data_IF_256996812567
#
_entry.id   IF_256996812567
#
_cell.length_a   1.000
_cell.length_b   1.000
_cell.length_c   1.000
_cell.angle_alpha   90.00
_cell.angle_beta   90.00
_cell.angle_gamma   90.00
#
_symmetry.space_group_name_H-M   'P 1'
#
loop_
_entity.id
_entity.type
_entity.pdbx_description
1 polymer ?
#
# COMPACT_ATOMS: atom_id res chain seq x y z
N UNK A 1 50.72 -33.64 50.71
CA UNK A 1 50.53 -33.02 50.14
C UNK A 1 49.90 -33.74 48.94
N UNK A 2 48.84 -34.24 48.64
CA UNK A 2 48.37 -35.28 47.92
C UNK A 2 48.63 -34.80 46.47
N UNK A 3 48.94 -35.72 45.89
CA UNK A 3 49.98 -35.47 44.35
C UNK A 3 48.57 -35.27 43.29
N UNK A 4 47.25 -35.80 43.84
CA UNK A 4 45.51 -35.81 43.37
C UNK A 4 45.17 -34.26 43.52
N UNK A 5 45.13 -33.48 44.51
CA UNK A 5 45.04 -32.44 44.73
C UNK A 5 45.54 -31.61 44.22
N UNK A 6 46.89 -31.47 43.77
CA UNK A 6 47.58 -30.34 42.77
C UNK A 6 47.20 -30.55 41.75
N UNK A 7 47.18 -31.37 40.99
CA UNK A 7 46.20 -32.26 39.63
C UNK A 7 45.29 -31.15 39.57
N UNK A 8 44.51 -31.16 40.54
CA UNK A 8 42.67 -30.79 39.92
C UNK A 8 42.91 -29.78 40.30
N UNK A 9 43.87 -28.90 41.20
CA UNK A 9 44.39 -27.44 41.36
C UNK A 9 44.71 -26.91 40.01
N UNK A 10 45.49 -27.38 38.73
CA UNK A 10 46.43 -27.06 38.24
C UNK A 10 44.94 -26.94 36.67
N UNK A 11 44.29 -27.86 36.58
CA UNK A 11 43.20 -28.29 35.48
C UNK A 11 42.36 -26.96 35.95
N UNK A 12 41.72 -26.61 37.54
CA UNK A 12 40.64 -25.69 37.19
C UNK A 12 41.18 -24.21 36.51
N UNK A 13 42.71 -24.19 37.60
CA UNK A 13 43.14 -22.72 36.94
C UNK A 13 43.56 -22.47 35.01
N UNK A 14 43.47 -23.29 34.87
CA UNK A 14 43.71 -23.73 33.33
C UNK A 14 42.25 -23.58 32.34
N UNK A 15 41.41 -23.75 33.20
CA UNK A 15 39.69 -24.03 32.89
C UNK A 15 39.23 -22.23 33.29
N UNK A 16 39.62 -21.49 33.87
CA UNK A 16 39.60 -20.32 34.77
C UNK A 16 40.16 -19.60 33.54
N UNK A 17 41.32 -19.33 33.39
CA UNK A 17 42.17 -18.81 32.33
C UNK A 17 41.45 -18.70 30.84
N UNK A 18 41.19 -19.57 30.44
CA UNK A 18 40.63 -20.25 29.11
C UNK A 18 39.63 -19.32 29.18
N UNK A 19 38.11 -19.67 30.00
CA UNK A 19 37.26 -18.87 30.07
C UNK A 19 37.54 -17.76 30.30
N UNK A 20 38.22 -16.82 30.67
CA UNK A 20 38.67 -15.18 30.91
C UNK A 20 39.13 -14.69 29.59
N UNK A 21 39.77 -15.92 28.68
CA UNK A 21 40.27 -15.39 27.85
C UNK A 21 39.19 -15.22 26.61
N UNK A 22 38.53 -16.45 26.58
CA UNK A 22 37.49 -16.28 25.54
C UNK A 22 36.32 -15.64 25.70
N UNK A 23 36.54 -14.89 27.06
CA UNK A 23 34.86 -14.09 27.34
C UNK A 23 35.50 -12.56 26.95
N UNK A 24 36.87 -12.27 27.08
CA UNK A 24 37.47 -11.02 27.02
C UNK A 24 37.65 -10.54 26.08
N UNK A 25 37.64 -11.58 24.75
CA UNK A 25 37.10 -10.82 23.33
C UNK A 25 36.54 -10.42 23.01
N UNK A 26 35.91 -8.81 23.46
CA UNK A 26 35.29 -8.49 22.76
C UNK A 26 35.71 -7.42 21.61
N UNK A 27 34.94 -7.63 20.23
CA UNK A 27 35.54 -6.99 19.31
C UNK A 27 35.10 -5.33 19.70
N UNK A 28 36.34 -4.57 19.93
CA UNK A 28 36.65 -2.92 20.24
C UNK A 28 35.46 -1.71 18.94
N UNK A 29 35.32 -2.45 18.10
CA UNK A 29 34.10 -1.72 16.73
C UNK A 29 33.39 -2.45 16.52
N UNK A 30 32.20 -2.33 17.08
CA UNK A 30 30.91 -2.57 16.41
C UNK A 30 30.45 -1.09 15.90
N UNK A 31 31.32 -0.35 15.25
CA UNK A 31 30.89 1.21 14.55
C UNK A 31 29.21 0.27 13.42
N UNK A 32 27.83 0.73 14.00
CA UNK A 32 26.81 0.35 13.25
C UNK A 32 26.63 1.17 12.38
N UNK A 33 26.98 1.10 10.92
CA UNK A 33 27.12 1.57 9.61
C UNK A 33 25.19 1.16 8.91
N UNK A 34 24.86 0.22 9.30
CA UNK A 34 23.59 0.27 9.27
C UNK A 34 22.45 0.96 9.44
N UNK A 35 22.50 1.54 10.82
CA UNK A 35 21.40 1.92 11.77
C UNK A 35 21.30 3.86 10.57
N UNK A 36 22.81 3.98 10.39
CA UNK A 36 22.82 5.50 9.81
C UNK A 36 21.94 5.57 8.52
N UNK A 37 22.14 4.65 7.27
CA UNK A 37 21.76 4.38 6.49
C UNK A 37 19.96 3.91 6.25
N UNK A 38 19.58 3.29 7.26
CA UNK A 38 18.15 3.36 7.08
C UNK A 38 17.58 3.85 7.59
N UNK A 39 17.96 4.63 9.01
CA UNK A 39 17.25 5.96 9.22
C UNK A 39 17.19 6.87 8.31
N UNK A 40 18.18 7.39 7.56
CA UNK A 40 18.39 8.23 6.35
C UNK A 40 17.31 7.81 5.05
N UNK A 41 17.45 6.67 4.68
CA UNK A 41 16.30 6.23 3.72
C UNK A 41 15.04 6.29 4.16
N UNK A 42 14.31 6.12 5.60
CA UNK A 42 13.28 6.16 5.97
C UNK A 42 12.72 7.33 6.15
N UNK A 43 13.74 8.50 6.59
CA UNK A 43 13.34 9.86 6.41
C UNK A 43 13.06 10.45 4.85
N UNK A 44 13.84 10.05 4.08
CA UNK A 44 13.86 10.32 2.85
C UNK A 44 12.57 10.34 1.99
N UNK A 45 12.26 8.73 2.60
CA UNK A 45 10.66 8.30 1.38
C UNK A 45 9.84 8.60 2.38
N UNK A 46 10.04 9.67 3.87
CA UNK A 46 8.39 10.17 3.91
C UNK A 46 8.77 11.38 4.05
N UNK A 47 9.74 12.00 3.58
CA UNK A 47 10.04 13.38 2.74
C UNK A 47 9.13 13.67 1.79
N UNK A 48 9.50 12.34 0.64
CA UNK A 48 9.11 12.15 -0.80
C UNK A 48 7.52 12.06 -0.45
N UNK A 49 7.43 11.34 0.09
CA UNK A 49 5.67 10.96 0.41
C UNK A 49 4.62 12.26 0.72
N UNK A 50 5.24 12.77 2.10
CA UNK A 50 4.90 14.10 2.39
C UNK A 50 4.82 14.94 1.32
N UNK A 51 6.06 15.21 0.38
CA UNK A 51 5.76 16.07 -0.58
C UNK A 51 5.03 15.67 -1.86
N UNK A 52 4.52 14.29 -1.77
CA UNK A 52 4.19 13.91 -3.05
C UNK A 52 1.69 14.13 -2.89
N UNK A 53 2.19 13.87 -0.99
CA UNK A 53 0.89 14.11 -0.37
C UNK A 53 0.26 16.04 -0.57
N UNK A 54 1.57 16.83 -0.42
CA UNK A 54 1.10 18.11 -0.33
C UNK A 54 1.20 18.81 -1.99
N UNK A 55 1.60 18.09 -3.01
CA UNK A 55 1.53 18.30 -4.16
C UNK A 55 -0.02 18.19 -4.61
N UNK A 56 -0.55 16.75 -4.29
CA UNK A 56 -1.78 16.28 -4.45
C UNK A 56 -2.95 16.69 -3.78
N UNK A 57 -2.87 16.98 -2.97
CA UNK A 57 -4.01 17.87 -2.07
C UNK A 57 -4.69 19.21 -2.25
N UNK A 58 -3.79 20.16 -3.24
CA UNK A 58 -3.38 20.89 -3.38
C UNK A 58 -3.53 21.49 -4.74
N UNK A 59 -2.85 20.43 -5.81
CA UNK A 59 -3.20 20.78 -7.31
C UNK A 59 -4.27 19.54 -7.82
N UNK A 60 -4.95 18.70 -7.15
CA UNK A 60 -6.01 17.86 -7.52
C UNK A 60 -6.77 18.45 -8.80
N UNK A 61 -6.94 17.58 -9.65
CA UNK A 61 -8.02 18.10 -10.74
C UNK A 61 -9.42 17.09 -10.84
N UNK A 62 -9.51 15.98 -9.85
CA UNK A 62 -10.14 15.07 -9.88
C UNK A 62 -11.78 15.37 -9.18
N UNK A 63 -12.83 15.60 -10.07
CA UNK A 63 -13.82 15.33 -9.39
C UNK A 63 -14.98 14.18 -9.62
N UNK A 64 -16.03 14.37 -8.36
CA UNK A 64 -16.71 13.35 -8.67
C UNK A 64 -18.34 13.72 -9.44
N UNK A 65 -18.34 14.45 -10.36
CA UNK A 65 -18.88 14.46 -11.65
C UNK A 65 -19.31 13.77 -13.01
N UNK A 66 -20.24 14.00 -13.79
CA UNK A 66 -20.65 13.32 -14.72
C UNK A 66 -19.84 13.88 -15.94
N UNK A 67 -19.59 15.32 -15.57
CA UNK A 67 -18.53 16.33 -16.88
C UNK A 67 -17.37 15.24 -16.73
N UNK A 68 -16.51 15.52 -15.53
CA UNK A 68 -15.61 15.10 -15.63
C UNK A 68 -14.79 13.74 -16.09
N UNK A 69 -15.91 12.85 -15.76
CA UNK A 69 -15.79 11.49 -16.15
C UNK A 69 -16.11 11.25 -17.67
N UNK A 70 -16.95 12.13 -18.51
CA UNK A 70 -17.19 12.00 -19.68
C UNK A 70 -15.63 12.58 -20.50
N UNK A 71 -14.99 13.91 -19.44
CA UNK A 71 -14.12 14.45 -20.10
C UNK A 71 -12.82 13.94 -20.27
N UNK A 72 -12.27 12.76 -19.50
CA UNK A 72 -11.43 11.52 -19.14
C UNK A 72 -11.46 10.72 -20.83
N UNK A 73 -12.39 10.33 -21.73
CA UNK A 73 -12.24 9.74 -22.88
C UNK A 73 -11.00 10.52 -24.06
N UNK A 74 -11.44 12.10 -23.71
CA UNK A 74 -10.63 13.01 -24.38
C UNK A 74 -9.57 13.41 -23.92
N UNK A 75 -9.23 13.38 -22.40
CA UNK A 75 -7.50 13.15 -21.89
C UNK A 75 -6.33 12.94 -22.97
N UNK A 76 -5.66 13.43 -23.23
CA UNK A 76 -3.99 12.37 -23.36
C UNK A 76 -3.38 11.51 -22.43
N UNK A 77 -3.22 10.04 -23.06
CA UNK A 77 -3.40 9.15 -22.33
C UNK A 77 -1.90 9.31 -21.13
N UNK A 78 -0.99 10.37 -21.34
CA UNK A 78 -0.02 10.25 -20.28
C UNK A 78 -0.55 11.29 -19.10
N UNK A 79 -1.85 12.14 -19.13
CA UNK A 79 -2.37 12.73 -18.18
C UNK A 79 -2.67 12.19 -17.08
N UNK A 80 -3.02 12.82 -15.89
CA UNK A 80 -3.21 12.27 -14.69
C UNK A 80 -4.03 12.75 -14.28
N UNK A 81 -5.17 12.14 -13.83
CA UNK A 81 -6.24 12.15 -12.84
C UNK A 81 -5.67 12.40 -11.55
N UNK A 82 -5.70 13.40 -10.84
CA UNK A 82 -5.07 13.49 -9.28
C UNK A 82 -5.90 14.45 -8.39
N UNK A 83 -5.73 13.65 -7.06
CA UNK A 83 -6.12 14.24 -6.03
C UNK A 83 -7.90 13.61 -5.48
N UNK A 84 -8.12 13.87 -4.67
CA UNK A 84 -9.61 13.94 -4.03
C UNK A 84 -10.34 13.90 -4.86
N UNK A 85 -11.54 13.42 -4.81
CA UNK A 85 -12.94 13.72 -5.22
C UNK A 85 -14.28 14.36 -4.53
N UNK A 86 -14.19 13.95 -3.42
CA UNK A 86 -15.45 14.49 -2.42
C UNK A 86 -14.92 15.11 -1.33
N UNK A 87 -13.80 14.63 -0.62
CA UNK A 87 -13.18 15.26 0.97
C UNK A 87 -11.53 15.71 0.83
N UNK A 88 -11.46 16.58 1.55
CA UNK A 88 -9.58 16.53 1.51
C UNK A 88 -8.77 15.47 1.58
N UNK A 89 -7.98 15.48 1.33
CA UNK A 89 -6.87 14.47 1.60
C UNK A 89 -6.56 14.66 3.33
N UNK A 90 -6.52 13.26 3.53
CA UNK A 90 -6.05 13.27 4.89
C UNK A 90 -4.35 12.29 4.47
N UNK A 91 -3.39 13.13 5.68
CA UNK A 91 -2.00 12.71 5.20
C UNK A 91 -1.80 11.08 5.92
N UNK A 92 -2.67 10.75 7.59
CA UNK A 92 -2.19 9.25 7.81
C UNK A 92 -3.34 8.37 7.06
N UNK A 93 -4.32 8.55 6.26
CA UNK A 93 -5.18 7.94 5.63
C UNK A 93 -4.25 7.74 4.11
N UNK A 94 -3.84 8.76 3.65
CA UNK A 94 -2.96 8.74 2.24
C UNK A 94 -1.55 7.94 2.66
N UNK A 95 -1.05 7.99 3.28
CA UNK A 95 0.29 6.99 4.41
C UNK A 95 -0.12 5.82 3.97
N UNK A 96 -0.99 5.23 4.73
CA UNK A 96 -1.75 3.85 4.84
C UNK A 96 -1.87 3.26 3.75
N UNK A 97 -2.47 4.07 2.62
CA UNK A 97 -3.42 3.68 1.37
C UNK A 97 -1.75 2.94 0.30
N UNK A 98 -0.80 3.75 0.51
CA UNK A 98 0.27 3.81 -0.09
C UNK A 98 1.17 2.60 0.00
N UNK A 99 1.33 2.42 1.54
CA UNK A 99 1.80 1.38 2.48
C UNK A 99 1.04 0.33 1.51
N UNK A 100 -0.06 0.06 2.38
CA UNK A 100 -0.69 -0.83 1.90
C UNK A 100 -1.05 -1.31 0.43
N UNK A 101 -1.00 -0.68 -0.67
CA UNK A 101 -1.14 -0.52 -2.21
C UNK A 101 0.44 -1.52 -2.77
N UNK A 102 1.62 -1.86 -1.95
CA UNK A 102 2.83 -2.59 -2.34
C UNK A 102 3.20 -3.69 -2.32
N UNK A 103 1.66 -4.14 -1.16
CA UNK A 103 1.70 -5.43 -1.60
C UNK A 103 1.01 -5.87 -2.94
N UNK A 104 0.38 -5.05 -3.77
CA UNK A 104 0.06 -5.08 -5.28
C UNK A 104 0.62 -4.88 -6.36
N UNK A 105 2.00 -4.63 -5.81
CA UNK A 105 2.52 -3.85 -6.59
C UNK A 105 3.12 -4.45 -8.18
N UNK A 106 3.11 -5.40 -8.07
CA UNK A 106 3.48 -6.52 -9.08
C UNK A 106 2.23 -6.48 -10.04
N UNK A 107 0.51 -6.16 -9.98
CA UNK A 107 -0.51 -6.00 -10.97
C UNK A 107 -0.32 -4.38 -11.60
N UNK A 108 -0.17 -4.52 -12.42
CA UNK A 108 0.22 -3.54 -13.34
C UNK A 108 -1.49 -2.48 -13.59
N UNK A 109 -2.39 -3.26 -13.14
CA UNK A 109 -3.32 -2.44 -13.25
C UNK A 109 -4.11 -1.47 -11.68
N UNK A 110 -3.31 -2.36 -11.14
CA UNK A 110 -3.88 -1.48 -9.60
C UNK A 110 -2.69 -0.26 -9.67
N UNK A 111 -3.31 0.98 -9.57
CA UNK A 111 -2.46 2.15 -9.56
C UNK A 111 -1.82 2.09 -8.22
N UNK A 112 -0.32 2.04 -8.00
CA UNK A 112 0.21 2.52 -6.63
C UNK A 112 0.11 3.76 -6.19
N UNK A 113 -0.68 5.18 -6.32
CA UNK A 113 -1.12 6.09 -5.67
C UNK A 113 -2.77 5.87 -5.82
N UNK A 114 -3.51 5.86 -5.22
CA UNK A 114 -4.86 5.78 -5.41
C UNK A 114 -5.25 7.27 -6.05
N UNK A 115 -4.45 8.20 -5.58
CA UNK A 115 -4.88 9.96 -5.99
C UNK A 115 -3.86 10.39 -7.37
N UNK A 116 -3.40 9.38 -7.45
CA UNK A 116 -2.37 9.71 -8.84
C UNK A 116 -2.75 8.77 -10.20
N UNK A 117 -3.36 8.59 -10.82
CA UNK A 117 -3.82 7.89 -12.24
C UNK A 117 -3.55 8.47 -13.53
N UNK A 118 -2.94 7.57 -14.38
CA UNK A 118 -2.95 7.51 -15.77
C UNK A 118 -4.31 7.66 -16.34
N UNK A 119 -4.53 8.75 -16.84
CA UNK A 119 -5.51 8.63 -17.92
C UNK A 119 -5.85 7.57 -18.39
N UNK A 120 -5.20 7.17 -19.67
CA UNK A 120 -4.68 5.50 -20.18
C UNK A 120 -5.32 4.41 -19.12
N UNK A 121 -5.04 4.46 -18.57
CA UNK A 121 -5.28 3.38 -17.30
C UNK A 121 -6.82 3.58 -16.98
N UNK A 122 -7.00 4.30 -16.51
CA UNK A 122 -8.51 5.05 -16.18
C UNK A 122 -9.55 4.45 -17.32
N UNK A 123 -9.41 5.27 -18.37
CA UNK A 123 -10.04 5.06 -19.81
C UNK A 123 -10.60 3.42 -20.00
N UNK A 124 -8.80 2.44 -19.89
CA UNK A 124 -9.18 1.03 -20.00
C UNK A 124 -9.88 0.61 -18.84
N UNK A 125 -9.74 0.67 -17.43
CA UNK A 125 -10.76 0.32 -16.93
C UNK A 125 -12.22 0.58 -16.59
N UNK A 126 -12.24 1.84 -16.94
CA UNK A 126 -13.86 2.04 -17.29
C UNK A 126 -14.59 1.40 -18.28
N UNK A 127 -13.43 1.45 -19.24
CA UNK A 127 -14.46 0.35 -20.62
C UNK A 127 -14.33 -1.36 -19.79
N UNK A 128 -13.75 -1.14 -19.28
CA UNK A 128 -13.55 -2.83 -18.63
C UNK A 128 -15.01 -3.16 -18.05
N UNK A 129 -15.27 -2.00 -17.00
CA UNK A 129 -16.34 -2.22 -15.96
C UNK A 129 -17.58 -2.62 -16.92
N UNK A 130 -17.94 -2.46 -18.26
CA UNK A 130 -19.25 -2.44 -18.54
C UNK A 130 -18.76 -3.69 -19.60
N UNK A 131 -17.79 -3.56 -20.23
CA UNK A 131 -17.46 -4.93 -21.47
C UNK A 131 -16.92 -6.15 -20.84
N UNK A 132 -16.41 -6.33 -19.68
CA UNK A 132 -16.02 -7.50 -18.83
C UNK A 132 -16.99 -8.35 -18.32
N UNK A 133 -17.61 -9.28 -18.79
CA UNK A 133 -18.81 -9.92 -18.43
C UNK A 133 -17.71 -11.02 -17.31
N UNK A 134 -18.78 -11.36 -16.25
CA UNK A 134 -18.12 -12.27 -15.35
C UNK A 134 -19.19 -13.87 -15.39
N UNK A 135 -18.52 -14.68 -14.80
CA UNK A 135 -19.22 -16.03 -14.45
C UNK A 135 -20.08 -15.53 -13.34
N UNK A 136 -21.25 -17.03 -13.18
CA UNK A 136 -21.91 -16.71 -11.74
C UNK A 136 -20.93 -16.54 -10.77
N UNK A 137 -20.01 -17.58 -10.16
CA UNK A 137 -19.27 -17.68 -9.43
C UNK A 137 -18.31 -16.38 -8.93
N UNK A 138 -18.07 -15.97 -9.98
CA UNK A 138 -16.85 -14.31 -10.42
C UNK A 138 -17.90 -13.48 -9.91
N UNK A 139 -19.00 -13.40 -10.44
CA UNK A 139 -20.22 -12.28 -9.86
C UNK A 139 -20.70 -12.17 -8.53
N UNK A 140 -20.31 -13.73 -7.80
CA UNK A 140 -20.50 -13.73 -6.00
C UNK A 140 -19.59 -12.72 -5.68
N UNK A 141 -18.12 -13.25 -6.41
CA UNK A 141 -16.93 -12.56 -5.58
C UNK A 141 -17.00 -10.92 -6.11
N UNK A 142 -17.28 -10.80 -6.86
CA UNK A 142 -17.69 -9.00 -7.04
C UNK A 142 -18.91 -8.21 -5.77
N UNK A 143 -19.64 -8.83 -6.37
CA UNK A 143 -21.10 -8.47 -5.38
C UNK A 143 -20.67 -8.82 -3.63
N UNK A 144 -19.97 -9.32 -3.27
CA UNK A 144 -19.45 -9.49 -2.22
C UNK A 144 -18.98 -8.29 -1.73
N UNK A 145 -17.39 -8.05 -3.12
CA UNK A 145 -16.74 -6.97 -2.35
C UNK A 145 -17.64 -5.40 -2.59
N UNK A 146 -18.73 -5.45 -3.30
CA UNK A 146 -19.70 -4.34 -3.67
C UNK A 146 -20.34 -4.01 -1.96
N UNK A 147 -21.12 -5.15 -1.24
CA UNK A 147 -20.95 -5.10 0.08
C UNK A 147 -20.56 -5.67 1.30
N UNK A 148 -19.05 -5.40 1.01
CA UNK A 148 -18.13 -5.63 1.91
C UNK A 148 -17.29 -4.39 2.20
N UNK A 149 -16.98 -3.50 1.27
CA UNK A 149 -15.87 -2.30 0.70
C UNK A 149 -16.78 -1.33 2.00
N UNK A 150 -15.81 -0.89 2.40
CA UNK A 150 -15.87 0.60 3.15
C UNK A 150 -17.53 1.31 2.78
N UNK A 151 -17.20 1.74 1.13
CA UNK A 151 -17.97 2.67 0.74
C UNK A 151 -19.34 2.19 0.05
N UNK A 152 -19.26 0.87 0.34
CA UNK A 152 -20.43 -0.24 -0.35
C UNK A 152 -20.62 -0.01 -1.68
N UNK A 153 -18.89 -0.44 -2.16
CA UNK A 153 -18.57 -0.07 -3.59
C UNK A 153 -17.59 0.25 -3.75
N UNK A 154 -16.86 0.01 -5.13
CA UNK A 154 -15.50 0.41 -5.23
C UNK A 154 -14.93 2.43 -4.80
N UNK A 155 -16.00 3.10 -5.01
CA UNK A 155 -15.90 4.62 -4.24
C UNK A 155 -17.22 4.91 -3.55
N UNK A 156 -17.05 6.31 -2.62
CA UNK A 156 -18.53 6.65 -2.04
C UNK A 156 -19.05 7.42 -3.05
N UNK A 157 -18.68 7.14 -4.54
CA UNK A 157 -20.00 7.73 -5.51
C UNK A 157 -19.78 7.26 -6.44
N UNK A 158 -21.08 6.81 -7.37
CA UNK A 158 -21.08 6.10 -8.63
C UNK A 158 -21.01 7.37 -9.88
N UNK A 159 -19.24 8.00 -9.84
CA UNK A 159 -18.83 8.34 -10.81
C UNK A 159 -17.69 7.53 -11.26
N UNK A 160 -16.76 8.16 -12.29
CA UNK A 160 -15.77 7.86 -12.81
C UNK A 160 -14.88 7.07 -12.23
N UNK A 161 -14.83 7.06 -10.76
CA UNK A 161 -13.77 6.67 -10.15
C UNK A 161 -14.37 5.07 -9.65
N UNK A 162 -15.31 5.34 -9.92
CA UNK A 162 -16.83 3.91 -9.24
C UNK A 162 -16.16 3.13 -10.72
N UNK A 163 -16.41 3.70 -12.22
CA UNK A 163 -16.46 2.91 -13.01
C UNK A 163 -14.72 2.18 -13.10
N UNK A 164 -13.22 3.48 -13.11
CA UNK A 164 -12.74 2.43 -12.99
C UNK A 164 -11.92 1.59 -11.88
N UNK A 165 -12.38 1.59 -10.35
CA UNK A 165 -12.31 0.95 -9.44
C UNK A 165 -12.91 -0.69 -9.66
N UNK A 166 -14.44 -0.13 -10.12
CA UNK A 166 -15.21 -1.42 -10.44
C UNK A 166 -14.46 -2.30 -11.84
N UNK A 167 -14.15 -1.75 -12.61
CA UNK A 167 -13.36 -2.32 -13.83
C UNK A 167 -12.46 -3.07 -13.72
N UNK A 168 -11.61 -2.86 -12.59
CA UNK A 168 -10.10 -3.03 -11.70
C UNK A 168 -10.91 -4.32 -11.11
N UNK A 169 -11.69 -4.28 -10.62
CA UNK A 169 -12.29 -5.51 -9.50
C UNK A 169 -12.51 -6.19 -10.29
N UNK A 170 -13.33 -6.47 -11.60
CA UNK A 170 -13.48 -7.43 -12.59
C UNK A 170 -12.30 -7.87 -12.97
N UNK A 171 -11.54 -7.25 -13.42
CA UNK A 171 -10.35 -7.98 -14.06
C UNK A 171 -9.39 -8.79 -12.82
N UNK A 172 -9.64 -8.00 -11.66
CA UNK A 172 -8.68 -8.97 -10.28
C UNK A 172 -9.69 -10.18 -10.50
N UNK A 173 -10.96 -10.07 -10.26
CA UNK A 173 -11.38 -11.55 -9.96
C UNK A 173 -10.86 -12.13 -11.73
N UNK A 174 -11.25 -12.06 -12.64
CA UNK A 174 -11.02 -13.02 -13.70
C UNK A 174 -9.64 -13.16 -14.39
N UNK A 175 -8.98 -12.53 -14.23
CA UNK A 175 -7.62 -12.15 -14.78
C UNK A 175 -6.38 -13.00 -13.36
N UNK A 176 -6.81 -12.12 -12.26
CA UNK A 176 -6.04 -12.81 -10.97
C UNK A 176 -6.48 -13.22 -10.24
N UNK A 177 -7.91 -13.73 -10.28
CA UNK A 177 -8.53 -15.04 -9.13
C UNK A 177 -8.66 -14.37 -7.82
N UNK A 178 -8.82 -13.39 -8.13
CA UNK A 178 -9.11 -12.70 -6.48
C UNK A 178 -10.61 -12.78 -5.81
N UNK A 179 -10.40 -13.04 -4.60
CA UNK A 179 -11.79 -13.73 -3.71
C UNK A 179 -12.50 -11.82 -3.47
N UNK A 180 -13.64 -12.36 -3.13
CA UNK A 180 -14.74 -11.31 -2.81
C UNK A 180 -13.55 -10.23 -1.86
N UNK A 181 -13.15 -10.64 -0.45
CA UNK A 181 -12.47 -9.99 0.20
C UNK A 181 -11.15 -9.82 -0.42
N UNK A 182 -10.58 -10.19 -1.22
CA UNK A 182 -9.66 -9.64 -1.70
C UNK A 182 -9.25 -8.25 -2.78
N UNK A 183 -10.46 -8.11 -3.25
CA UNK A 183 -11.23 -7.15 -4.15
C UNK A 183 -11.55 -6.04 -3.01
N UNK A 184 -12.43 -6.35 -2.09
CA UNK A 184 -12.60 -5.51 -0.95
C UNK A 184 -11.06 -4.68 -0.60
N UNK A 185 -9.76 -5.20 0.03
CA UNK A 185 -9.42 -4.94 0.19
C UNK A 185 -8.38 -3.82 -0.68
N UNK A 186 -8.82 -4.51 -1.75
CA UNK A 186 -7.71 -3.00 -2.74
C UNK A 186 -8.88 -2.32 -2.93
N UNK A 187 -10.12 -2.06 -2.91
CA UNK A 187 -11.25 -1.13 -3.12
C UNK A 187 -10.91 -0.34 -2.26
N UNK A 188 -11.08 -0.50 -0.83
CA UNK A 188 -10.78 0.13 0.62
C UNK A 188 -9.47 0.82 0.57
N UNK A 189 -8.05 0.40 0.10
CA UNK A 189 -6.67 0.98 -0.13
C UNK A 189 -6.56 1.74 -1.31
N UNK A 190 -7.59 1.64 -2.30
CA UNK A 190 -7.58 2.20 -3.53
C UNK A 190 -8.74 3.39 -3.81
N UNK A 191 -9.39 3.40 -2.47
CA UNK A 191 -10.60 4.61 -2.86
C UNK A 191 -9.92 6.18 -2.29
N UNK A 192 -10.21 6.88 -3.60
CA UNK A 192 -9.77 8.49 -3.85
C UNK A 192 -10.82 8.99 -3.02
N UNK A 193 -11.68 8.53 -2.23
CA UNK A 193 -12.67 9.59 -2.06
C UNK A 193 -12.50 11.37 -1.20
N UNK A 194 -11.25 11.10 -0.17
CA UNK A 194 -10.18 11.89 0.77
C UNK A 194 -11.45 11.62 1.81
N UNK A 195 -10.67 12.69 3.20
CA UNK A 195 -11.41 12.37 4.39
C UNK A 195 -10.57 11.39 5.31
N UNK A 196 -10.79 11.56 6.49
CA UNK A 196 -9.91 10.90 7.45
C UNK A 196 -10.72 9.57 7.60
N UNK A 197 -10.40 8.58 8.44
CA UNK A 197 -10.82 7.18 8.87
C UNK A 197 -12.30 7.33 9.52
N UNK A 198 -12.59 8.60 10.09
CA UNK A 198 -14.23 9.29 10.56
C UNK A 198 -15.01 9.51 9.65
N UNK A 199 -14.59 10.19 8.41
CA UNK A 199 -15.62 10.74 7.67
C UNK A 199 -16.12 8.96 6.92
N UNK A 200 -17.31 8.33 7.65
CA UNK A 200 -18.14 7.87 6.73
C UNK A 200 -19.05 9.41 5.92
N UNK A 201 -18.66 8.78 4.78
CA UNK A 201 -19.82 9.97 3.68
C UNK A 201 -21.23 8.83 3.80
N UNK A 202 -21.94 10.26 4.45
CA UNK A 202 -22.87 9.91 5.19
C UNK A 202 -24.16 9.77 3.93
N UNK A 203 -24.69 9.01 3.09
CA UNK A 203 -25.35 8.37 1.72
C UNK A 203 -26.26 9.57 1.46
#
# INVERSE_FOLDING_TARGET
MNKKILVLALIISAFIAGYFYFFSSKPLFNFSLKQSSQQETKGLVNDALAAKFDYLSKHGNSSCSGAFRDSITSMPDNSRLQGSCCSPMSMHRYSEQVEGLKKYQNIAEIPPDPYDIEAKLAKKLMADYDSIQLSTEEQEAYDYAMQNSDEKGPCCCKCWRWNVYGGLGKILIKNYQFTGQQVTQVWNLSDGCGGDSEHHHAR
#
